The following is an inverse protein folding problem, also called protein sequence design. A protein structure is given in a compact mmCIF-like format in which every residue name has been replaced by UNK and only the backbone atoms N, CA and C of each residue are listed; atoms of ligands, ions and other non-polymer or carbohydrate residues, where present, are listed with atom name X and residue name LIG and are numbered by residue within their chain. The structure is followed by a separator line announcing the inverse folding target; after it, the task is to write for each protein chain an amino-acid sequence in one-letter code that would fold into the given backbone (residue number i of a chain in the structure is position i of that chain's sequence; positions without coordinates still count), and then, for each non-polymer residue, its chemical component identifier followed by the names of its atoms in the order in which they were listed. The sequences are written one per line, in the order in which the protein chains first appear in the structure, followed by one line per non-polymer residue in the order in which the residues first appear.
data_IF_130654428762
#
_entry.id   IF_130654428762
#
_cell.length_a   1.000
_cell.length_b   1.000
_cell.length_c   1.000
_cell.angle_alpha   90.00
_cell.angle_beta   90.00
_cell.angle_gamma   90.00
#
_symmetry.space_group_name_H-M   'P 1'
#
loop_
_entity.id
_entity.type
_entity.pdbx_description
1 polymer ?
#
# COMPACT_ATOMS: atom_id res chain seq x y z
N UNK A 1 28.05 -29.49 -6.49
CA UNK A 1 27.75 -27.82 -5.86
C UNK A 1 26.21 -27.86 -5.64
N UNK A 2 25.76 -26.92 -4.71
CA UNK A 2 24.36 -26.79 -4.27
C UNK A 2 24.07 -26.20 -5.32
N UNK A 3 22.79 -26.50 -6.46
CA UNK A 3 22.46 -25.76 -7.15
C UNK A 3 21.23 -24.79 -6.41
N UNK A 4 21.52 -23.51 -7.01
CA UNK A 4 20.71 -22.43 -6.43
C UNK A 4 19.24 -22.51 -6.83
N UNK A 5 18.07 -22.44 -5.80
CA UNK A 5 16.37 -22.66 -6.09
C UNK A 5 16.19 -21.34 -6.95
N UNK A 6 15.91 -20.20 -5.81
CA UNK A 6 16.17 -18.99 -6.17
C UNK A 6 17.34 -18.13 -6.56
N UNK A 7 16.98 -17.29 -7.65
CA UNK A 7 18.44 -16.30 -7.72
C UNK A 7 17.90 -14.85 -7.99
N UNK A 8 18.28 -13.81 -7.75
CA UNK A 8 18.05 -12.56 -8.09
C UNK A 8 19.47 -11.45 -8.04
N UNK A 9 19.60 -12.00 -9.30
CA UNK A 9 20.76 -11.06 -9.72
C UNK A 9 21.09 -9.41 -9.91
N UNK A 10 22.03 -8.76 -9.94
CA UNK A 10 21.94 -7.16 -9.29
C UNK A 10 21.34 -6.30 -10.46
N UNK A 11 21.85 -6.32 -11.24
CA UNK A 11 20.59 -6.43 -12.63
C UNK A 11 19.38 -5.97 -12.42
N UNK A 12 18.59 -7.49 -11.78
CA UNK A 12 17.24 -7.60 -11.91
C UNK A 12 16.71 -6.62 -10.59
N UNK A 13 17.49 -7.22 -9.59
CA UNK A 13 17.38 -6.47 -8.45
C UNK A 13 16.96 -4.99 -8.37
N UNK A 14 18.27 -4.31 -9.26
CA UNK A 14 18.01 -3.29 -9.49
C UNK A 14 16.89 -1.94 -10.08
N UNK A 15 16.70 -3.16 -11.52
CA UNK A 15 15.55 -3.06 -11.94
C UNK A 15 13.72 -3.15 -11.32
N UNK A 16 14.09 -3.88 -10.47
CA UNK A 16 12.78 -3.89 -9.65
C UNK A 16 13.00 -2.70 -8.78
N UNK A 17 13.57 -2.41 -8.07
CA UNK A 17 14.42 -1.06 -7.56
C UNK A 17 13.44 -0.27 -8.17
N UNK A 18 14.53 0.05 -9.14
CA UNK A 18 13.91 1.22 -10.23
C UNK A 18 12.06 1.64 -10.62
N UNK A 19 11.71 0.53 -11.12
CA UNK A 19 9.95 0.18 -10.97
C UNK A 19 9.20 0.83 -9.99
N UNK A 20 10.11 0.65 -8.59
CA UNK A 20 9.27 1.11 -7.47
C UNK A 20 9.74 2.52 -7.59
N UNK A 21 10.89 3.12 -7.26
CA UNK A 21 11.24 4.34 -7.65
C UNK A 21 10.57 5.45 -8.31
N UNK A 22 10.13 4.78 -9.31
CA UNK A 22 9.78 5.63 -10.47
C UNK A 22 8.14 5.67 -10.16
N UNK A 23 7.29 4.57 -9.76
CA UNK A 23 6.54 4.72 -9.24
C UNK A 23 6.30 5.72 -8.42
N UNK A 24 6.95 5.56 -7.05
CA UNK A 24 6.60 6.63 -5.95
C UNK A 24 7.33 7.97 -6.18
N UNK A 25 8.17 8.20 -7.46
CA UNK A 25 8.30 9.68 -7.78
C UNK A 25 7.53 10.68 -8.44
N UNK A 26 6.61 9.63 -9.08
CA UNK A 26 5.68 10.02 -10.30
C UNK A 26 4.69 9.99 -9.27
N UNK A 27 4.47 9.22 -8.80
CA UNK A 27 3.26 9.38 -7.73
C UNK A 27 3.26 10.62 -6.78
N UNK A 28 4.06 11.11 -6.46
CA UNK A 28 4.53 12.06 -5.82
C UNK A 28 4.43 13.79 -6.48
N UNK A 29 5.26 13.55 -7.90
CA UNK A 29 5.09 14.90 -8.69
C UNK A 29 3.37 15.11 -8.98
N UNK A 30 2.81 13.96 -9.62
CA UNK A 30 1.48 14.38 -9.86
C UNK A 30 0.25 13.77 -9.81
N UNK A 31 0.27 13.28 -8.23
CA UNK A 31 -0.71 13.02 -7.49
C UNK A 31 -0.86 13.64 -6.12
N UNK A 32 0.08 13.51 -5.52
CA UNK A 32 0.36 14.37 -3.85
C UNK A 32 0.36 15.77 -3.85
N UNK A 33 1.74 16.19 -4.84
CA UNK A 33 2.14 17.20 -4.98
C UNK A 33 1.05 18.42 -5.09
N UNK A 34 -0.24 18.25 -5.89
CA UNK A 34 -1.56 18.48 -5.77
C UNK A 34 -2.03 19.24 -5.10
N UNK A 35 -2.03 18.30 -3.99
CA UNK A 35 -2.73 18.84 -2.95
C UNK A 35 -1.95 19.54 -1.27
N UNK A 36 -0.95 20.47 -2.16
CA UNK A 36 -0.25 20.94 -1.10
C UNK A 36 -0.88 22.24 0.19
N UNK A 37 -1.62 22.99 -1.00
CA UNK A 37 -2.59 23.88 -0.59
C UNK A 37 -3.83 23.82 0.05
N UNK A 38 -4.32 22.59 0.07
CA UNK A 38 -6.10 22.78 -0.08
C UNK A 38 -6.55 23.70 0.79
N UNK A 39 -5.75 24.10 1.67
CA UNK A 39 -6.62 25.26 2.52
C UNK A 39 -6.74 26.44 1.73
N UNK A 40 -5.44 27.19 0.74
CA UNK A 40 -5.94 28.01 0.19
C UNK A 40 -6.53 28.15 -0.72
N UNK A 41 -7.18 26.94 -1.45
CA UNK A 41 -7.53 26.36 -2.38
C UNK A 41 -9.10 26.82 -2.07
N UNK A 42 -9.60 26.08 -0.87
CA UNK A 42 -10.74 26.47 -0.52
C UNK A 42 -11.20 27.83 0.43
N UNK A 43 -10.38 28.59 0.90
CA UNK A 43 -10.29 29.99 0.89
C UNK A 43 -10.44 30.75 -0.33
N UNK A 44 -9.76 30.50 -1.25
CA UNK A 44 -9.76 31.39 -2.52
C UNK A 44 -11.35 30.71 -3.45
N UNK A 45 -11.73 29.84 -3.11
CA UNK A 45 -13.29 29.33 -3.28
C UNK A 45 -14.33 29.86 -2.38
N UNK A 46 -13.88 30.69 -1.03
CA UNK A 46 -15.16 30.98 -0.07
C UNK A 46 -14.62 32.63 -0.72
N UNK A 47 -13.93 32.71 -0.95
CA UNK A 47 -13.49 34.33 -1.78
C UNK A 47 -14.36 34.99 -2.84
N UNK A 48 -14.27 33.76 -4.01
CA UNK A 48 -15.07 34.14 -4.90
C UNK A 48 -16.84 33.83 -4.65
N UNK A 49 -16.96 33.07 -3.88
CA UNK A 49 -18.16 32.65 -3.36
C UNK A 49 -18.95 34.22 -3.07
N UNK A 50 -18.42 34.64 -1.98
CA UNK A 50 -18.63 35.54 -1.12
C UNK A 50 -18.69 37.05 -2.67
N UNK A 51 -17.78 37.16 -3.39
CA UNK A 51 -17.65 38.24 -4.78
C UNK A 51 -18.97 38.17 -5.33
N UNK A 52 -19.04 36.69 -5.78
CA UNK A 52 -20.31 36.17 -6.16
C UNK A 52 -22.00 36.77 -5.82
N UNK A 53 -22.17 36.25 -4.51
CA UNK A 53 -23.42 36.63 -3.66
C UNK A 53 -23.21 37.84 -3.41
N UNK A 54 -22.34 39.18 -3.22
CA UNK A 54 -22.26 40.44 -3.29
C UNK A 54 -22.91 40.78 -4.12
N UNK A 55 -23.03 40.40 -5.71
CA UNK A 55 -23.53 40.68 -6.73
C UNK A 55 -25.09 40.10 -7.20
N UNK A 56 -25.30 39.29 -6.55
CA UNK A 56 -26.69 38.93 -6.82
C UNK A 56 -27.77 38.31 -5.57
N UNK A 57 -27.03 38.37 -4.55
CA UNK A 57 -28.00 38.39 -3.47
C UNK A 57 -29.07 40.02 -3.18
N UNK A 58 -30.18 39.79 -2.90
CA UNK A 58 -31.07 41.32 -3.04
C UNK A 58 -30.98 41.36 -1.48
N UNK A 59 -30.76 42.70 -1.67
CA UNK A 59 -30.16 43.62 -0.58
C UNK A 59 -32.02 43.92 0.59
N UNK A 60 -32.41 43.43 -0.29
CA UNK A 60 -34.00 43.61 1.40
C UNK A 60 -33.87 42.74 1.79
N UNK A 61 -32.90 41.60 1.48
CA UNK A 61 -33.49 39.73 2.00
C UNK A 61 -32.33 39.69 2.81
N UNK A 62 -31.09 39.61 2.28
CA UNK A 62 -30.11 39.18 2.60
C UNK A 62 -28.86 40.55 2.69
N UNK A 63 -28.22 40.73 4.17
CA UNK A 63 -26.98 41.37 4.60
C UNK A 63 -25.59 40.59 4.41
N UNK A 64 -25.04 42.12 4.59
CA UNK A 64 -23.23 41.47 4.16
C UNK A 64 -22.78 40.16 5.16
N UNK A 65 -23.50 40.30 6.34
CA UNK A 65 -23.49 39.36 7.12
C UNK A 65 -23.70 38.25 6.29
N UNK A 66 -24.67 37.81 6.01
CA UNK A 66 -25.56 36.53 5.52
C UNK A 66 -24.48 36.02 4.68
N UNK A 67 -23.91 36.84 3.67
CA UNK A 67 -23.22 36.37 2.76
C UNK A 67 -22.03 35.92 2.91
N UNK A 68 -21.31 36.43 3.91
CA UNK A 68 -20.08 36.27 4.42
C UNK A 68 -19.87 34.87 5.21
N UNK A 69 -21.08 34.86 5.67
CA UNK A 69 -21.23 33.41 6.84
C UNK A 69 -21.33 31.91 5.08
N UNK A 70 -22.85 32.39 4.78
CA UNK A 70 -22.62 31.35 3.54
C UNK A 70 -21.41 31.11 2.42
N UNK A 71 -20.60 32.14 2.48
CA UNK A 71 -19.09 32.06 1.58
C UNK A 71 -17.94 31.33 2.72
N UNK A 72 -18.03 31.56 3.85
CA UNK A 72 -17.34 30.68 4.93
C UNK A 72 -17.94 28.99 4.86
N UNK A 73 -18.92 28.88 4.82
CA UNK A 73 -19.84 27.46 5.20
C UNK A 73 -19.08 26.97 3.30
N UNK A 74 -19.34 27.60 2.56
CA UNK A 74 -18.64 27.00 0.89
C UNK A 74 -17.04 26.95 1.09
N UNK A 75 -16.42 27.72 1.80
CA UNK A 75 -14.99 27.62 2.23
C UNK A 75 -14.58 26.08 3.02
N UNK A 76 -15.38 26.09 3.92
CA UNK A 76 -15.11 24.50 4.87
C UNK A 76 -15.41 23.84 4.25
N UNK A 77 -16.90 23.23 3.00
CA UNK A 77 -16.94 22.32 2.58
C UNK A 77 -16.03 21.95 1.43
N UNK A 78 -15.27 22.95 1.14
CA UNK A 78 -14.50 23.09 -0.05
C UNK A 78 -13.27 22.15 0.69
N UNK A 79 -12.38 22.49 1.39
CA UNK A 79 -11.56 21.79 2.34
C UNK A 79 -11.87 20.28 2.74
N UNK A 80 -13.20 20.19 3.35
CA UNK A 80 -13.23 18.97 3.47
C UNK A 80 -13.31 18.46 2.55
N UNK A 81 -13.77 18.20 1.17
CA UNK A 81 -14.00 17.73 0.16
C UNK A 81 -12.47 17.70 -0.47
N UNK A 82 -11.96 18.68 -0.19
CA UNK A 82 -10.29 18.49 -0.97
C UNK A 82 -9.46 17.66 0.07
N UNK A 83 -9.57 17.78 1.49
CA UNK A 83 -9.17 17.02 2.65
C UNK A 83 -9.52 15.42 1.87
N UNK A 84 -10.81 14.72 1.86
CA UNK A 84 -10.91 13.63 1.06
C UNK A 84 -10.57 12.86 0.48
N UNK A 85 -10.17 13.91 -0.37
CA UNK A 85 -9.53 13.23 -2.16
C UNK A 85 -8.18 13.07 -1.74
N UNK A 86 -7.54 13.73 -0.79
CA UNK A 86 -6.14 13.96 -0.50
C UNK A 86 -6.47 12.23 -0.11
N UNK A 87 -7.09 12.36 1.31
CA UNK A 87 -6.15 10.96 1.83
C UNK A 87 -7.05 9.89 0.57
N UNK A 88 -8.01 10.12 -0.14
CA UNK A 88 -8.16 9.11 -1.10
C UNK A 88 -6.79 8.53 -2.38
N UNK A 89 -6.21 9.51 -2.75
CA UNK A 89 -4.93 9.93 -3.36
C UNK A 89 -3.62 9.10 -2.78
N UNK A 90 -3.71 9.42 -1.36
CA UNK A 90 -2.73 8.72 -0.84
C UNK A 90 -3.26 7.03 -0.25
N UNK A 91 -4.54 6.85 -0.32
CA UNK A 91 -4.54 5.26 -0.38
C UNK A 91 -4.26 4.53 -1.26
N UNK A 92 -4.78 5.22 -2.24
CA UNK A 92 -4.24 4.71 -3.65
C UNK A 92 -3.11 4.95 -4.54
N UNK A 93 -2.54 5.42 -3.81
CA UNK A 93 -0.60 5.35 -3.90
C UNK A 93 -0.30 4.51 -3.25
N UNK A 94 -0.47 4.10 -2.05
CA UNK A 94 -0.67 3.15 -0.98
C UNK A 94 -0.63 1.55 -1.82
N UNK A 95 -1.46 1.78 -2.39
CA UNK A 95 -2.26 0.11 -3.18
C UNK A 95 -1.25 -0.16 -4.19
N UNK A 96 -0.82 1.32 -5.15
CA UNK A 96 -0.16 0.96 -5.98
C UNK A 96 0.83 0.33 -5.60
N UNK A 97 1.53 0.77 -4.57
CA UNK A 97 2.75 0.36 -4.37
C UNK A 97 3.22 -0.93 -3.62
N UNK A 98 1.82 -1.19 -3.00
CA UNK A 98 2.18 -2.84 -2.40
C UNK A 98 1.54 -3.63 -3.82
N UNK A 99 0.57 -3.81 -4.48
CA UNK A 99 0.23 -4.42 -5.61
C UNK A 99 1.23 -4.09 -6.52
N UNK A 100 2.34 -3.56 -6.67
CA UNK A 100 3.59 -3.63 -7.83
C UNK A 100 4.43 -4.68 -7.07
N UNK A 101 4.92 -4.42 -5.43
CA UNK A 101 5.67 -5.27 -5.35
C UNK A 101 5.71 -6.91 -4.88
N UNK A 102 3.98 -6.65 -4.50
CA UNK A 102 3.68 -8.50 -4.58
C UNK A 102 3.66 -9.18 -5.99
N UNK A 103 3.31 -8.30 -7.23
CA UNK A 103 3.88 -8.65 -8.67
C UNK A 103 4.82 -9.24 -8.88
N UNK A 104 5.94 -8.54 -8.49
CA UNK A 104 7.25 -8.39 -8.50
C UNK A 104 7.49 -9.83 -7.66
N UNK A 105 7.23 -9.85 -6.58
CA UNK A 105 7.51 -11.02 -6.09
C UNK A 105 7.24 -12.16 -6.31
N UNK A 106 6.07 -12.38 -6.86
CA UNK A 106 5.13 -13.62 -7.37
C UNK A 106 5.67 -13.76 -8.53
N UNK A 107 5.36 -12.41 -9.60
CA UNK A 107 6.57 -13.00 -11.00
C UNK A 107 8.15 -13.35 -11.03
N UNK A 108 8.99 -12.81 -9.89
CA UNK A 108 10.45 -13.35 -9.30
C UNK A 108 10.43 -15.07 -9.25
N UNK A 109 9.14 -15.17 -8.14
CA UNK A 109 9.08 -16.49 -7.56
C UNK A 109 8.74 -17.42 -8.55
N UNK A 110 7.72 -16.69 -9.63
CA UNK A 110 6.94 -17.82 -10.78
C UNK A 110 7.99 -18.00 -11.96
N UNK A 111 8.65 -17.18 -12.18
CA UNK A 111 10.53 -17.29 -13.01
C UNK A 111 10.95 -18.27 -12.86
N UNK A 112 11.41 -17.83 -11.09
CA UNK A 112 13.30 -19.10 -11.26
C UNK A 112 12.60 -20.17 -10.86
N UNK A 113 11.09 -20.23 -10.06
CA UNK A 113 11.00 -21.89 -9.93
C UNK A 113 10.72 -22.25 -11.36
N UNK A 114 10.40 -22.06 -12.53
CA UNK A 114 10.55 -22.95 -13.81
C UNK A 114 11.53 -23.40 -14.57
N UNK A 115 12.90 -22.91 -13.77
CA UNK A 115 14.13 -23.33 -13.84
C UNK A 115 13.95 -24.96 -13.33
N UNK A 116 13.26 -24.98 -12.51
CA UNK A 116 13.25 -26.54 -11.50
C UNK A 116 11.33 -27.11 -11.62
N UNK A 117 10.76 -26.43 -11.90
CA UNK A 117 9.47 -26.99 -11.92
C UNK A 117 8.50 -26.81 -13.17
N UNK A 118 7.46 -27.34 -13.36
CA UNK A 118 6.85 -27.20 -14.50
C UNK A 118 5.35 -26.65 -14.00
N UNK A 119 4.91 -25.48 -14.27
CA UNK A 119 4.63 -23.97 -14.12
C UNK A 119 2.98 -24.70 -14.09
N UNK A 120 2.52 -25.32 -15.16
CA UNK A 120 1.50 -25.28 -15.34
C UNK A 120 0.24 -25.49 -13.40
N UNK A 121 0.67 -26.27 -13.10
CA UNK A 121 0.04 -26.24 -11.77
C UNK A 121 0.83 -25.47 -10.33
N UNK A 122 1.65 -25.02 -10.87
CA UNK A 122 2.68 -24.05 -9.42
C UNK A 122 2.28 -22.88 -9.63
N UNK A 123 2.48 -22.19 -10.74
CA UNK A 123 1.93 -20.58 -10.86
C UNK A 123 0.47 -20.50 -10.65
N UNK A 124 -0.37 -21.17 -10.86
CA UNK A 124 -1.82 -20.52 -10.48
C UNK A 124 -1.88 -20.36 -8.93
N UNK A 125 -0.75 -21.53 -7.97
CA UNK A 125 -0.93 -20.95 -6.52
C UNK A 125 -0.06 -20.27 -5.85
N UNK A 126 1.66 -20.19 -6.27
CA UNK A 126 1.49 -19.02 -6.03
C UNK A 126 1.07 -17.75 -6.31
N UNK A 127 0.77 -17.40 -7.14
CA UNK A 127 -0.42 -16.37 -7.39
C UNK A 127 -1.95 -16.06 -7.12
N UNK A 128 -1.97 -17.20 -5.89
CA UNK A 128 -3.13 -16.95 -5.12
C UNK A 128 -3.02 -17.32 -3.93
N UNK A 129 -1.87 -18.02 -3.22
CA UNK A 129 -2.00 -17.79 -2.08
C UNK A 129 -1.52 -16.35 -1.36
N UNK A 130 -1.86 -16.32 -0.31
CA UNK A 130 -1.80 -14.96 0.46
C UNK A 130 0.07 -14.53 0.72
N UNK A 131 0.26 -13.72 1.01
CA UNK A 131 1.40 -12.99 1.12
C UNK A 131 2.09 -13.87 2.34
N UNK A 132 1.09 -14.42 3.24
CA UNK A 132 2.09 -14.68 4.66
C UNK A 132 2.66 -16.28 4.04
N UNK A 133 1.84 -16.88 3.45
CA UNK A 133 2.18 -18.09 2.99
C UNK A 133 3.69 -17.88 2.07
N UNK A 134 3.72 -17.03 0.99
CA UNK A 134 4.92 -16.96 0.60
C UNK A 134 5.83 -16.26 0.97
N UNK A 135 5.82 -15.64 2.22
CA UNK A 135 6.91 -15.65 3.43
C UNK A 135 7.19 -16.64 4.04
N UNK A 136 6.19 -16.83 4.06
CA UNK A 136 6.77 -18.38 5.05
C UNK A 136 7.66 -19.40 4.33
N UNK A 137 7.12 -19.91 2.89
CA UNK A 137 7.87 -20.28 2.08
C UNK A 137 9.49 -19.88 1.85
N UNK A 138 9.75 -18.85 2.05
CA UNK A 138 11.06 -18.43 1.57
C UNK A 138 11.49 -18.32 2.83
N UNK A 139 11.21 -18.33 4.07
CA UNK A 139 11.63 -18.34 5.22
C UNK A 139 11.80 -20.02 5.35
N UNK A 140 11.23 -20.92 5.29
CA UNK A 140 11.43 -22.27 4.70
C UNK A 140 12.40 -22.45 3.79
N UNK A 141 12.98 -21.57 2.99
CA UNK A 141 13.79 -21.60 2.27
C UNK A 141 14.77 -21.53 2.64
N UNK A 142 15.48 -20.90 3.95
CA UNK A 142 16.18 -20.24 4.65
C UNK A 142 16.76 -18.53 4.58
N UNK A 143 15.76 -17.99 3.94
CA UNK A 143 15.66 -16.47 4.25
C UNK A 143 14.19 -15.97 4.63
N UNK A 144 14.14 -15.79 5.71
CA UNK A 144 13.37 -15.52 6.75
C UNK A 144 13.37 -13.96 6.24
N UNK A 145 12.51 -13.43 5.19
CA UNK A 145 11.78 -12.19 5.62
C UNK A 145 10.84 -11.38 6.36
N UNK A 146 10.31 -12.07 7.10
CA UNK A 146 9.52 -11.71 8.48
C UNK A 146 10.32 -11.26 9.51
N UNK A 147 11.67 -11.78 9.53
CA UNK A 147 13.08 -11.42 10.60
C UNK A 147 13.48 -10.14 10.08
N UNK A 148 12.86 -9.43 8.65
CA UNK A 148 14.15 -8.17 8.35
C UNK A 148 13.12 -7.04 9.00
N UNK A 149 13.48 -6.01 9.70
CA UNK A 149 13.11 -4.91 10.46
C UNK A 149 12.05 -4.26 9.89
N UNK A 150 11.92 -3.96 8.11
CA UNK A 150 11.18 -3.54 7.62
C UNK A 150 9.61 -4.10 7.43
N UNK A 151 9.84 -5.44 8.16
CA UNK A 151 8.53 -6.66 7.85
C UNK A 151 7.29 -5.77 8.03
N UNK A 152 7.50 -5.52 9.04
CA UNK A 152 6.30 -4.16 10.07
C UNK A 152 5.52 -3.16 9.08
N UNK A 153 6.54 -2.58 8.30
CA UNK A 153 6.17 -1.48 7.60
C UNK A 153 5.23 -2.20 6.06
N UNK A 154 6.05 -3.04 5.61
CA UNK A 154 5.07 -4.18 4.45
C UNK A 154 3.81 -4.72 5.13
N UNK A 155 3.92 -5.25 6.17
CA UNK A 155 2.53 -5.83 7.26
C UNK A 155 1.65 -4.60 7.33
N UNK A 156 1.85 -3.51 7.74
CA UNK A 156 1.02 -2.11 7.81
C UNK A 156 0.54 -1.71 6.44
N UNK A 157 1.00 -1.56 5.60
CA UNK A 157 0.64 -1.44 3.99
C UNK A 157 -0.12 -2.16 3.48
N UNK A 158 0.61 -3.59 4.05
CA UNK A 158 -0.71 -5.02 3.78
C UNK A 158 -2.16 -5.00 3.99
N UNK A 159 -1.95 -3.99 5.12
CA UNK A 159 -3.26 -4.07 5.86
C UNK A 159 -4.36 -2.81 5.55
N UNK A 160 -3.00 -2.16 5.44
CA UNK A 160 -4.00 -0.20 5.28
C UNK A 160 -4.73 -0.59 3.74
N UNK A 161 -4.12 -1.35 2.98
CA UNK A 161 -4.95 -1.52 1.81
C UNK A 161 -6.00 -2.18 1.66
N UNK A 162 -5.76 -3.13 2.57
CA UNK A 162 -7.47 -4.54 2.95
C UNK A 162 -7.89 -3.68 3.45
N UNK A 163 -7.96 -2.62 4.21
CA UNK A 163 -8.88 -1.90 4.72
C UNK A 163 -9.43 -0.96 3.95
N UNK A 164 -8.82 -0.51 2.98
CA UNK A 164 -8.77 0.67 2.32
C UNK A 164 -9.91 0.07 1.44
N UNK A 165 -9.45 -1.32 0.80
CA UNK A 165 -10.54 -1.81 -0.51
C UNK A 165 -11.60 -2.64 0.34
N UNK A 166 -12.04 -3.39 1.86
CA UNK A 166 -13.10 -3.72 1.93
C UNK A 166 -13.40 -3.13 2.87
N UNK A 167 -13.37 -2.03 3.81
CA UNK A 167 -13.83 -1.54 5.07
C UNK A 167 -13.45 -2.57 6.36
N UNK A 168 -14.58 -2.55 6.70
CA UNK A 168 -14.68 -3.19 8.18
C UNK A 168 -14.24 -4.86 7.79
N UNK A 169 -13.80 -5.19 9.54
CA UNK A 169 -12.96 -6.80 9.19
C UNK A 169 -11.56 -6.96 9.54
N UNK A 170 -11.15 -8.27 9.02
CA UNK A 170 -10.07 -8.42 10.37
C UNK A 170 -8.92 -7.34 9.86
N UNK A 171 -8.83 -7.16 8.61
CA UNK A 171 -7.86 -6.65 8.45
C UNK A 171 -7.75 -5.17 9.46
N UNK A 172 -8.68 -4.34 9.72
CA UNK A 172 -9.37 -3.43 10.44
C UNK A 172 -8.77 -3.64 11.76
N UNK A 173 -9.41 -5.12 12.39
CA UNK A 173 -9.27 -5.05 13.59
C UNK A 173 -7.65 -5.74 13.64
N UNK A 174 -7.00 -5.59 12.95
CA UNK A 174 -5.31 -6.50 13.45
C UNK A 174 -4.75 -4.41 12.91
N UNK A 175 -5.37 -3.58 12.21
CA UNK A 175 -4.43 -2.44 12.18
C UNK A 175 -4.59 -1.65 13.52
N UNK A 176 -5.74 -1.31 13.94
CA UNK A 176 -6.13 -0.97 15.15
C UNK A 176 -5.05 -1.62 16.32
N UNK A 177 -4.91 -3.62 16.27
CA UNK A 177 -3.99 -3.96 17.29
C UNK A 177 -2.42 -3.13 16.93
N UNK A 178 -2.06 -3.72 15.76
CA UNK A 178 -0.56 -3.39 15.65
C UNK A 178 -0.36 -2.41 15.20
N UNK A 179 -1.06 -1.36 14.51
CA UNK A 179 -0.87 -0.30 13.63
C UNK A 179 -1.49 1.11 13.70
N UNK A 180 -1.97 1.40 15.16
CA UNK A 180 -3.23 2.47 14.83
C UNK A 180 -2.35 3.64 14.64
N UNK A 181 -1.70 4.01 14.21
CA UNK A 181 -1.10 5.07 13.66
C UNK A 181 -1.61 5.96 12.11
N UNK A 182 -2.52 4.83 11.27
CA UNK A 182 -2.94 4.38 10.37
C UNK A 182 -4.37 4.65 10.68
N UNK A 183 -5.15 5.16 11.42
CA UNK A 183 -6.35 5.00 11.63
C UNK A 183 -6.49 6.61 12.99
N UNK A 184 -5.41 7.73 12.48
CA UNK A 184 -5.34 8.91 13.68
C UNK A 184 -6.28 9.61 12.39
N UNK A 185 -7.02 10.51 13.15
CA UNK A 185 -7.37 12.04 12.50
C UNK A 185 -6.72 13.08 13.24
N UNK A 186 -5.88 12.89 14.89
CA UNK A 186 -6.01 13.58 16.09
C UNK A 186 -5.02 13.01 16.67
N UNK A 187 -3.64 13.69 17.05
CA UNK A 187 -2.63 13.34 18.24
C UNK A 187 -3.34 12.65 19.50
N UNK A 188 -4.27 12.92 19.91
CA UNK A 188 -4.57 12.84 21.11
C UNK A 188 -5.66 12.29 21.26
N UNK A 189 -5.62 10.72 21.39
CA UNK A 189 -6.01 9.72 22.57
C UNK A 189 -6.05 7.90 22.05
N UNK A 190 -5.26 7.86 22.44
CA UNK A 190 -5.25 6.26 22.65
C UNK A 190 -6.44 5.54 22.61
N UNK A 191 -7.62 6.15 23.02
CA UNK A 191 -9.17 6.10 23.57
C UNK A 191 -9.60 6.09 21.90
N UNK A 192 -9.22 6.66 21.10
CA UNK A 192 -10.28 7.02 19.92
C UNK A 192 -9.98 6.36 18.69
N UNK A 193 -8.08 5.53 18.82
CA UNK A 193 -8.09 4.47 17.82
C UNK A 193 -9.21 3.02 18.25
N UNK A 194 -9.58 2.37 19.44
CA UNK A 194 -10.80 1.71 19.26
C UNK A 194 -12.04 2.15 19.01
N UNK A 195 -12.36 2.58 18.56
CA UNK A 195 -13.89 3.85 18.44
C UNK A 195 -13.19 4.01 16.36
N UNK A 196 -12.54 3.87 16.49
CA UNK A 196 -11.91 4.17 14.84
C UNK A 196 -12.48 3.30 13.90
N UNK A 197 -13.10 3.77 13.02
CA UNK A 197 -13.47 2.37 11.55
C UNK A 197 -12.69 2.88 10.35
N UNK A 198 -13.52 1.83 9.52
CA UNK A 198 -12.14 2.37 8.14
C UNK A 198 -12.13 3.52 7.59
N UNK A 199 -13.33 4.31 8.34
CA UNK A 199 -13.41 6.10 7.60
C UNK A 199 -12.52 6.79 8.45
N UNK A 200 -11.65 6.43 9.30
CA UNK A 200 -10.63 7.12 9.86
C UNK A 200 -9.55 6.85 8.97
N UNK A 201 -9.12 5.59 8.53
CA UNK A 201 -8.30 5.05 7.59
C UNK A 201 -7.71 6.02 6.68
N UNK A 202 -6.20 6.89 7.51
CA UNK A 202 -5.37 8.18 6.58
C UNK A 202 -3.78 7.27 6.74
N UNK A 203 -3.36 8.10 5.64
CA UNK A 203 -2.05 7.53 5.15
C UNK A 203 -0.98 9.06 4.58
N UNK A 204 -0.23 9.45 5.59
CA UNK A 204 0.51 10.33 5.10
C UNK A 204 1.73 10.58 3.95
N UNK A 205 2.21 11.48 3.62
CA UNK A 205 3.00 11.22 1.92
C UNK A 205 4.35 10.74 2.86
N UNK A 206 4.47 10.98 4.07
CA UNK A 206 6.21 10.81 4.70
C UNK A 206 5.40 8.94 4.91
N UNK A 207 4.48 8.47 5.85
CA UNK A 207 4.30 7.19 5.49
C UNK A 207 4.67 6.58 4.14
N UNK A 208 3.95 6.94 3.34
CA UNK A 208 4.12 6.49 1.46
C UNK A 208 5.44 6.21 1.32
N UNK A 209 6.60 7.09 1.99
CA UNK A 209 7.70 7.19 1.92
C UNK A 209 7.94 5.65 2.63
N UNK A 210 7.83 6.31 3.59
CA UNK A 210 8.18 4.96 4.49
C UNK A 210 7.61 3.58 3.72
N UNK A 211 6.20 3.15 3.72
CA UNK A 211 5.86 2.11 2.74
C UNK A 211 6.84 1.52 1.76
N UNK A 212 7.43 2.74 0.77
CA UNK A 212 8.22 2.61 -0.66
C UNK A 212 9.59 2.29 -0.28
N UNK A 213 10.55 2.90 1.01
CA UNK A 213 11.65 2.57 1.58
C UNK A 213 11.34 0.84 1.60
N UNK A 214 10.22 0.88 2.82
CA UNK A 214 10.29 -0.79 3.16
C UNK A 214 10.31 -1.83 2.07
N UNK A 215 9.64 -1.28 0.53
CA UNK A 215 9.88 -2.50 -0.39
C UNK A 215 11.26 -2.48 -1.31
N UNK A 216 11.71 -1.30 -1.34
CA UNK A 216 13.33 -1.27 -2.00
C UNK A 216 14.24 -1.76 -1.20
N UNK A 217 13.81 -2.09 0.37
CA UNK A 217 15.13 -2.74 1.27
C UNK A 217 14.76 -3.94 1.13
N UNK A 218 13.62 -4.64 1.32
CA UNK A 218 13.08 -5.79 0.78
C UNK A 218 13.89 -6.43 0.03
N UNK A 219 14.26 -6.04 -1.63
CA UNK A 219 14.68 -6.18 -2.40
C UNK A 219 15.99 -6.11 -2.03
N UNK A 220 16.57 -5.36 -0.96
CA UNK A 220 18.15 -5.05 -1.20
C UNK A 220 18.22 -6.20 -0.55
N UNK A 221 17.77 -6.87 0.68
CA UNK A 221 17.97 -7.97 1.74
C UNK A 221 17.91 -8.92 1.12
N UNK A 222 17.46 -9.03 0.11
CA UNK A 222 17.49 -10.66 -0.87
C UNK A 222 18.34 -11.27 -1.10
N UNK A 223 18.86 -12.17 -0.57
CA UNK A 223 20.22 -12.54 -0.94
C UNK A 223 20.29 -13.06 -2.59
N UNK A 224 21.20 -13.23 -3.17
CA UNK A 224 21.47 -13.39 -4.58
C UNK A 224 21.13 -14.67 -5.17
N UNK A 225 21.43 -15.84 -3.90
CA UNK A 225 21.78 -17.23 -4.17
C UNK A 225 20.83 -17.57 -3.15
N UNK A 226 19.20 -18.16 -2.83
CA UNK A 226 18.77 -19.15 -1.90
C UNK A 226 18.65 -20.45 -2.60
N UNK A 227 20.14 -21.09 -1.73
CA UNK A 227 20.06 -22.66 -2.03
C UNK A 227 18.75 -23.68 -1.44
N UNK A 228 19.12 -24.75 -2.55
CA UNK A 228 17.80 -25.99 -1.97
C UNK A 228 19.15 -26.84 -1.12
N UNK A 229 18.56 -27.07 0.04
CA UNK A 229 19.34 -28.32 0.76
C UNK A 229 18.97 -29.60 0.72
N UNK A 230 17.99 -29.93 -0.05
CA UNK A 230 17.49 -31.12 -0.20
C UNK A 230 16.58 -31.66 0.74
N UNK A 231 16.40 -30.91 1.65
CA UNK A 231 15.33 -30.63 2.69
C UNK A 231 14.39 -29.41 3.39
N UNK A 232 13.57 -29.38 2.81
CA UNK A 232 12.94 -27.97 2.95
C UNK A 232 10.96 -28.42 3.72
N UNK A 233 11.05 -28.23 4.90
CA UNK A 233 9.65 -28.10 4.70
C UNK A 233 8.95 -27.50 4.48
N UNK A 234 8.28 -27.34 2.90
CA UNK A 234 7.40 -26.48 2.17
C UNK A 234 5.93 -26.65 2.54
N UNK A 235 5.30 -25.48 2.56
CA UNK A 235 3.53 -25.04 2.88
C UNK A 235 2.65 -26.28 2.13
N UNK A 236 2.25 -27.19 2.48
CA UNK A 236 0.90 -27.88 2.14
C UNK A 236 0.68 -27.75 0.76
N UNK A 237 0.08 -26.31 0.09
CA UNK A 237 -0.40 -25.90 -0.90
C UNK A 237 1.08 -26.01 -1.89
N UNK A 238 2.43 -25.96 -1.51
CA UNK A 238 3.52 -26.09 -2.63
C UNK A 238 3.98 -27.62 -2.86
N UNK A 239 3.91 -27.79 -1.89
CA UNK A 239 3.80 -29.61 -1.95
C UNK A 239 2.73 -30.04 -2.64
N UNK A 240 1.64 -29.85 -2.45
CA UNK A 240 0.63 -30.52 -3.41
C UNK A 240 0.87 -30.17 -4.70
N UNK A 241 1.02 -28.78 -5.35
CA UNK A 241 0.99 -28.40 -6.37
C UNK A 241 2.61 -29.05 -7.57
N UNK A 242 3.79 -29.01 -6.49
CA UNK A 242 4.92 -29.28 -7.14
C UNK A 242 4.89 -30.76 -7.26
N UNK A 243 4.63 -31.52 -6.55
CA UNK A 243 3.97 -33.09 -7.08
C UNK A 243 3.11 -33.47 -8.12
N UNK A 244 2.25 -32.41 -8.47
CA UNK A 244 1.73 -32.71 -9.90
C UNK A 244 2.47 -32.32 -10.82
N UNK A 245 3.29 -31.39 -10.52
CA UNK A 245 4.13 -30.71 -11.80
C UNK A 245 4.95 -31.54 -12.22
N UNK A 246 5.71 -32.48 -11.35
CA UNK A 246 6.31 -33.34 -11.55
C UNK A 246 6.11 -35.12 -12.02
N UNK A 247 4.64 -35.03 -12.05
CA UNK A 247 4.04 -36.47 -12.38
C UNK A 247 3.72 -36.79 -13.24
N UNK A 248 4.20 -35.72 -14.21
CA UNK A 248 3.86 -36.14 -16.28
C UNK A 248 4.98 -35.90 -16.62
N UNK A 249 6.56 -36.66 -15.93
CA UNK A 249 7.38 -36.69 -16.25
C UNK A 249 8.02 -38.61 -16.25
N UNK A 250 7.16 -39.66 -16.13
CA UNK A 250 6.67 -40.62 -16.15
C UNK A 250 5.44 -41.87 -17.18
#
# INVERSE_FOLDING_TARGET
MAKALLQVWTPWRNQLISQLDFYFEQANERLIAQFGDIEGEAETHGEETYRRLETTLDPEHYDQADAADMAQDQSIERYEMLSDMRRDVHLSVAAGLYHQWEKELRDWLSRELARSFEMEYLEPKIWSALMSEILDLLGNWGWDARALPQHNKIEACRLVVNVYKHGKGKALDALQSGFPEYLRESDDDEIWSKYADHTSLSVTADQLGEFHAAFTQFWQEIPENIFWDGSFEVPDWFEKAAKKANTKQQ
#
